data_IF_747855916093
#
_entry.id   IF_747855916093
#
_cell.length_a   1.000
_cell.length_b   1.000
_cell.length_c   1.000
_cell.angle_alpha   90.00
_cell.angle_beta   90.00
_cell.angle_gamma   90.00
#
_symmetry.space_group_name_H-M   'P 1'
#
loop_
_entity.id
_entity.type
_entity.pdbx_description
1 polymer ?
#
# COMPACT_ATOMS: atom_id res chain seq x y z
N UNK A 1 -15.43 -13.27 -0.25
CA UNK A 1 -14.81 -11.81 -0.14
C UNK A 1 -13.90 -11.32 0.85
N UNK A 2 -14.79 -11.69 2.07
CA UNK A 2 -13.85 -11.15 3.42
C UNK A 2 -12.35 -11.60 3.49
N UNK A 3 -12.21 -13.20 3.08
CA UNK A 3 -11.16 -13.83 3.10
C UNK A 3 -9.58 -13.18 2.72
N UNK A 4 -10.21 -12.76 1.04
CA UNK A 4 -9.47 -12.37 0.43
C UNK A 4 -9.04 -10.91 0.91
N UNK A 5 -9.68 -10.43 1.46
CA UNK A 5 -9.23 -8.60 1.75
C UNK A 5 -8.41 -8.88 3.10
N UNK A 6 -8.34 -9.79 3.88
CA UNK A 6 -7.85 -10.86 5.20
C UNK A 6 -6.39 -11.10 4.48
N UNK A 7 -6.24 -11.85 3.64
CA UNK A 7 -5.21 -12.31 3.39
C UNK A 7 -3.74 -11.03 2.55
N UNK A 8 -4.70 -10.22 1.47
CA UNK A 8 -4.30 -9.28 1.14
C UNK A 8 -3.70 -7.84 2.00
N UNK A 9 -4.21 -7.32 3.07
CA UNK A 9 -4.29 -6.81 4.11
C UNK A 9 -2.80 -7.17 4.87
N UNK A 10 -3.12 -8.81 5.66
CA UNK A 10 -1.75 -9.45 6.19
C UNK A 10 -0.79 -9.04 5.51
N UNK A 11 -0.76 -9.52 4.33
CA UNK A 11 0.86 -9.10 3.43
C UNK A 11 1.08 -8.01 3.17
N UNK A 12 0.22 -6.98 3.35
CA UNK A 12 0.46 -5.59 2.54
C UNK A 12 0.87 -4.60 4.33
N UNK A 13 0.78 -5.17 5.34
CA UNK A 13 0.37 -4.64 6.81
C UNK A 13 2.35 -4.22 6.94
N UNK A 14 2.76 -5.66 6.75
CA UNK A 14 3.98 -5.25 7.38
C UNK A 14 4.95 -4.12 6.64
N UNK A 15 4.77 -3.72 4.96
CA UNK A 15 4.64 -2.66 4.23
C UNK A 15 4.57 -1.17 4.83
N UNK A 16 3.45 -1.19 4.98
CA UNK A 16 3.20 0.40 5.52
C UNK A 16 3.40 0.38 6.78
N UNK A 17 4.03 -0.79 8.00
CA UNK A 17 4.27 -0.44 9.33
C UNK A 17 5.83 -0.04 8.67
N UNK A 18 6.32 -0.68 8.10
CA UNK A 18 7.90 -0.32 7.86
C UNK A 18 8.36 0.83 7.78
N UNK A 19 7.46 1.62 6.54
CA UNK A 19 7.26 2.81 5.91
C UNK A 19 6.90 3.99 6.92
N UNK A 20 5.75 3.52 8.18
CA UNK A 20 5.49 4.50 8.88
C UNK A 20 6.51 4.57 9.91
N UNK A 21 6.70 3.47 10.53
CA UNK A 21 8.02 3.60 11.22
C UNK A 21 9.46 3.86 10.85
N UNK A 22 9.81 4.45 9.58
CA UNK A 22 11.21 4.95 8.79
C UNK A 22 10.66 6.29 8.98
N UNK A 23 9.17 6.72 8.33
CA UNK A 23 9.10 8.49 8.47
C UNK A 23 8.97 8.89 9.76
N UNK A 24 8.45 8.23 10.89
CA UNK A 24 8.99 8.58 12.37
C UNK A 24 10.25 8.69 12.66
N UNK A 25 10.92 7.83 12.56
CA UNK A 25 12.48 7.71 12.92
C UNK A 25 13.29 9.05 12.32
N UNK A 26 13.16 9.23 10.88
CA UNK A 26 13.46 10.39 10.02
C UNK A 26 12.69 12.06 11.34
N UNK A 27 11.81 12.04 11.34
CA UNK A 27 10.99 12.74 11.79
C UNK A 27 11.85 13.69 12.80
N UNK A 28 12.27 15.38 12.69
CA UNK A 28 12.60 16.20 13.39
C UNK A 28 12.03 16.38 14.74
N UNK A 29 12.69 15.74 15.81
CA UNK A 29 12.17 15.65 17.11
C UNK A 29 13.00 16.94 17.53
N UNK A 30 13.36 18.02 17.27
CA UNK A 30 13.46 19.37 17.51
C UNK A 30 12.47 20.83 17.73
N UNK A 31 11.39 19.82 16.07
CA UNK A 31 10.21 20.94 16.41
C UNK A 31 9.28 20.06 17.77
N UNK A 32 9.29 18.78 17.72
CA UNK A 32 8.22 18.09 19.00
C UNK A 32 8.50 18.57 20.41
N UNK A 33 10.36 18.66 20.28
CA UNK A 33 11.02 19.60 21.83
C UNK A 33 10.44 20.67 21.97
N UNK A 34 10.73 21.99 20.79
CA UNK A 34 10.65 23.12 21.03
C UNK A 34 8.24 23.38 21.39
N UNK A 35 7.96 22.19 20.66
CA UNK A 35 6.64 22.03 20.98
C UNK A 35 6.26 21.75 22.47
N UNK A 36 6.63 20.83 22.84
CA UNK A 36 6.71 20.68 24.38
C UNK A 36 7.52 22.01 25.75
N UNK A 37 8.38 22.55 25.15
CA UNK A 37 8.81 23.65 25.73
C UNK A 37 8.14 24.76 26.05
N UNK A 38 6.89 24.97 24.75
CA UNK A 38 5.67 25.95 24.53
C UNK A 38 4.59 25.70 25.47
N UNK A 39 4.79 24.31 26.36
CA UNK A 39 3.42 23.84 26.75
C UNK A 39 2.12 23.08 26.52
N UNK A 40 2.65 22.60 24.62
CA UNK A 40 1.58 21.66 24.03
C UNK A 40 1.98 20.20 24.79
N UNK A 41 0.43 19.34 24.49
CA UNK A 41 0.46 18.29 25.49
C UNK A 41 0.81 17.59 24.39
N UNK A 42 1.54 16.31 24.85
CA UNK A 42 1.73 14.82 23.54
C UNK A 42 0.92 14.60 22.60
N UNK A 43 0.05 15.17 22.86
CA UNK A 43 -1.26 14.36 21.98
C UNK A 43 -1.66 15.33 20.94
N UNK A 44 -1.16 16.55 21.11
CA UNK A 44 -1.22 17.95 20.41
C UNK A 44 -0.14 18.20 19.45
N UNK A 45 1.31 17.54 20.58
CA UNK A 45 2.27 17.43 19.27
C UNK A 45 2.09 16.61 18.32
N UNK A 46 1.41 15.44 18.22
CA UNK A 46 1.59 14.08 17.87
C UNK A 46 0.32 14.46 16.62
N UNK A 47 -0.81 14.51 17.09
CA UNK A 47 -1.91 15.05 15.51
C UNK A 47 -1.44 16.84 15.09
N UNK A 48 -0.69 17.60 15.63
CA UNK A 48 -0.39 18.87 14.93
C UNK A 48 1.26 19.00 14.48
N UNK A 49 2.26 17.88 14.61
CA UNK A 49 3.09 18.21 14.40
C UNK A 49 3.56 17.02 13.70
N UNK A 50 3.89 15.91 14.24
CA UNK A 50 4.53 14.68 13.76
C UNK A 50 3.65 14.03 13.23
N UNK A 51 1.77 13.45 13.21
CA UNK A 51 1.48 13.35 11.48
C UNK A 51 1.16 14.40 10.42
N UNK A 52 1.59 15.42 10.36
CA UNK A 52 1.47 15.75 9.35
C UNK A 52 2.81 16.42 8.60
N UNK A 53 3.61 16.24 9.49
CA UNK A 53 5.35 15.70 9.20
C UNK A 53 5.79 14.39 8.74
N UNK A 54 4.97 13.66 8.83
CA UNK A 54 5.13 12.31 8.41
C UNK A 54 4.11 11.85 7.29
N UNK A 55 3.54 12.58 6.70
CA UNK A 55 2.04 12.77 5.88
C UNK A 55 2.44 12.06 4.27
N UNK A 56 3.58 12.64 4.20
CA UNK A 56 3.86 12.52 2.60
C UNK A 56 4.74 10.89 2.88
N UNK A 57 5.39 10.59 3.89
CA UNK A 57 5.87 9.39 4.10
C UNK A 57 4.69 8.07 4.00
N UNK A 58 3.68 8.59 5.18
CA UNK A 58 2.85 7.67 5.41
C UNK A 58 2.15 7.32 3.84
N UNK A 59 1.54 8.02 3.41
CA UNK A 59 0.92 8.08 1.93
C UNK A 59 1.56 7.34 0.92
N UNK A 60 3.11 7.57 1.00
CA UNK A 60 4.21 6.54 0.08
C UNK A 60 3.80 4.83 0.71
N UNK A 61 3.76 4.60 2.12
CA UNK A 61 3.53 3.29 2.30
C UNK A 61 2.40 2.92 2.45
N UNK A 62 1.54 3.74 2.06
CA UNK A 62 -0.51 2.67 1.24
C UNK A 62 -0.18 2.77 0.01
N UNK A 63 0.60 3.41 -0.76
CA UNK A 63 1.02 2.90 -2.13
C UNK A 63 1.49 1.93 -2.60
N UNK A 64 2.52 1.94 -1.29
CA UNK A 64 3.61 0.31 -1.27
C UNK A 64 2.67 -0.71 -1.36
N UNK A 65 2.18 -0.58 -0.10
CA UNK A 65 1.55 -1.48 0.86
C UNK A 65 -0.14 -2.61 -0.19
N UNK A 66 -0.73 -1.39 -1.06
CA UNK A 66 -1.56 -1.58 -1.83
C UNK A 66 -1.10 -1.92 -3.03
N UNK A 67 0.35 -1.74 -3.99
CA UNK A 67 1.14 -2.45 -4.78
C UNK A 67 1.51 -3.74 -4.40
N UNK A 68 2.13 -3.82 -3.06
CA UNK A 68 1.61 -5.09 -2.39
C UNK A 68 0.86 -6.24 -2.49
N UNK A 69 -0.28 -5.49 -2.05
CA UNK A 69 -1.66 -6.51 -2.41
C UNK A 69 -1.86 -6.53 -3.57
N UNK A 70 -2.06 -5.73 -4.45
CA UNK A 70 -2.25 -5.96 -5.46
C UNK A 70 -1.86 -7.54 -6.76
N UNK A 71 -0.74 -7.59 -6.41
CA UNK A 71 -0.08 -8.65 -7.20
C UNK A 71 0.19 -9.57 -5.74
N UNK A 72 -0.67 -10.10 -5.14
CA UNK A 72 -1.05 -11.09 -4.26
C UNK A 72 -2.00 -12.20 -4.67
N UNK A 73 -1.00 -13.44 -4.85
CA UNK A 73 -1.63 -14.39 -5.30
C UNK A 73 -1.13 -15.59 -4.52
N UNK A 74 -0.53 -15.79 -3.90
CA UNK A 74 0.27 -17.10 -2.65
C UNK A 74 -0.54 -17.22 -1.51
N UNK A 75 -1.04 -16.20 -0.58
CA UNK A 75 -1.80 -15.83 0.15
C UNK A 75 -3.16 -15.79 0.10
N UNK A 76 -3.46 -14.95 -0.85
CA UNK A 76 -4.86 -15.36 -1.32
C UNK A 76 -5.09 -17.28 -1.86
N UNK A 77 -4.65 -17.30 -2.65
CA UNK A 77 -5.39 -18.59 -3.46
C UNK A 77 -5.10 -19.71 -2.07
N UNK A 78 -4.37 -19.70 -1.24
CA UNK A 78 -3.84 -20.76 0.04
C UNK A 78 -4.95 -20.73 0.34
N UNK A 79 -5.48 -19.17 1.13
CA UNK A 79 -6.46 -19.29 2.41
C UNK A 79 -7.70 -18.61 1.96
N UNK A 80 -8.50 -18.57 0.67
CA UNK A 80 -9.59 -17.75 0.55
C UNK A 80 -9.47 -18.95 -0.94
N UNK A 81 -8.89 -19.61 -1.60
CA UNK A 81 -9.23 -19.96 -2.85
C UNK A 81 -9.53 -19.03 -4.31
N UNK A 82 -9.71 -19.87 -5.08
CA UNK A 82 -9.83 -19.04 -6.46
C UNK A 82 -11.88 -19.41 -6.99
N UNK A 83 -12.39 -18.62 -6.66
CA UNK A 83 -13.34 -19.08 -7.29
C UNK A 83 -14.04 -17.66 -7.68
N UNK A 84 -14.56 -18.08 -9.21
CA UNK A 84 -14.78 -16.29 -10.10
C UNK A 84 -16.18 -15.64 -9.51
N UNK A 85 -16.13 -14.32 -9.36
CA UNK A 85 -16.83 -13.45 -8.62
C UNK A 85 -16.94 -13.50 -7.47
N UNK A 86 -16.32 -14.53 -6.84
CA UNK A 86 -16.58 -14.42 -5.62
C UNK A 86 -15.00 -14.15 -4.74
N UNK A 87 -13.86 -14.80 -5.03
CA UNK A 87 -12.68 -14.99 -4.04
C UNK A 87 -11.50 -14.66 -5.16
N UNK A 88 -11.72 -14.70 -6.55
CA UNK A 88 -10.95 -14.83 -7.58
C UNK A 88 -10.35 -13.41 -7.48
N UNK A 89 -9.35 -13.02 -7.52
CA UNK A 89 -7.85 -12.25 -7.73
C UNK A 89 -8.06 -11.72 -9.23
N UNK A 90 -7.39 -10.65 -9.79
CA UNK A 90 -6.56 -10.96 -11.32
C UNK A 90 -5.44 -11.72 -11.10
N UNK A 91 -4.48 -11.19 -10.58
CA UNK A 91 -3.41 -12.26 -10.60
C UNK A 91 -3.71 -13.97 -10.58
N UNK A 92 -4.88 -14.11 -10.00
CA UNK A 92 -5.32 -15.46 -10.27
C UNK A 92 -6.28 -16.39 -11.64
N UNK A 93 -6.56 -15.19 -12.41
CA UNK A 93 -7.25 -15.10 -13.59
C UNK A 93 -6.15 -15.19 -14.55
N UNK A 94 -5.37 -14.59 -14.66
CA UNK A 94 -4.41 -14.19 -15.02
C UNK A 94 -3.44 -16.06 -15.07
N UNK A 95 -3.22 -16.60 -13.86
CA UNK A 95 -2.33 -17.64 -14.08
C UNK A 95 -3.09 -19.34 -14.05
N UNK A 96 -4.62 -18.81 -14.25
CA UNK A 96 -5.43 -20.32 -14.39
C UNK A 96 -5.90 -20.03 -15.96
N UNK A 97 -5.75 -18.52 -16.66
CA UNK A 97 -6.19 -18.57 -17.81
C UNK A 97 -4.79 -18.90 -18.62
N UNK A 98 -3.44 -19.20 -18.62
CA UNK A 98 -2.06 -19.19 -18.72
C UNK A 98 -2.65 -20.45 -19.43
N UNK A 99 -3.09 -21.76 -18.96
CA UNK A 99 -3.37 -23.05 -19.97
C UNK A 99 -4.38 -23.13 -20.40
N UNK A 100 -5.14 -22.29 -20.26
CA UNK A 100 -6.59 -22.23 -21.31
C UNK A 100 -6.69 -21.02 -22.53
N UNK A 101 -6.66 -19.72 -21.91
CA UNK A 101 -6.58 -18.89 -22.75
C UNK A 101 -5.41 -17.97 -22.78
N UNK A 102 -4.53 -18.35 -23.37
CA UNK A 102 -3.05 -17.50 -23.64
C UNK A 102 -2.64 -15.98 -23.68
N UNK A 103 -3.81 -15.99 -25.14
CA UNK A 103 -4.08 -14.64 -25.02
C UNK A 103 -4.89 -13.67 -24.25
N UNK A 104 -5.67 -13.81 -23.85
CA UNK A 104 -6.67 -13.40 -22.83
C UNK A 104 -5.61 -13.23 -21.42
N UNK A 105 -4.94 -14.33 -21.04
CA UNK A 105 -4.00 -14.44 -19.63
C UNK A 105 -2.67 -12.71 -20.24
N UNK A 106 -2.34 -12.77 -21.35
CA UNK A 106 -1.27 -11.99 -21.79
C UNK A 106 -2.18 -10.65 -21.66
N UNK A 107 -3.60 -10.20 -21.93
CA UNK A 107 -3.75 -9.14 -22.31
C UNK A 107 -4.48 -8.39 -20.24
N UNK A 108 -4.79 -9.42 -19.79
CA UNK A 108 -5.10 -9.51 -18.46
C UNK A 108 -4.00 -9.04 -17.41
N UNK A 109 -2.66 -9.57 -17.84
CA UNK A 109 -1.31 -8.98 -17.30
C UNK A 109 -0.83 -7.57 -17.31
N UNK A 110 -0.85 -7.66 -18.97
CA UNK A 110 -0.73 -6.14 -19.44
C UNK A 110 -1.89 -5.08 -18.74
N UNK A 111 -3.00 -5.24 -18.00
CA UNK A 111 -3.72 -4.37 -17.61
C UNK A 111 -3.54 -4.34 -16.12
N UNK A 112 -2.73 -5.11 -15.76
CA UNK A 112 -2.62 -5.16 -14.03
C UNK A 112 -1.10 -4.52 -14.20
N UNK A 113 -0.45 -4.80 -15.32
CA UNK A 113 1.09 -3.75 -14.95
C UNK A 113 0.64 -2.63 -15.77
N UNK A 114 -0.49 -2.09 -16.77
CA UNK A 114 -0.91 -1.00 -16.52
C UNK A 114 -1.79 -0.40 -15.54
N UNK A 115 -2.11 -0.78 -15.05
CA UNK A 115 -2.74 -0.01 -13.39
C UNK A 115 -1.73 0.07 -12.49
N UNK A 116 -1.09 -0.80 -12.36
CA UNK A 116 0.42 -1.01 -11.17
C UNK A 116 1.17 0.70 -11.55
N UNK A 117 1.33 0.41 -12.46
CA UNK A 117 2.26 1.81 -13.15
C UNK A 117 1.90 3.18 -13.58
N UNK A 118 0.42 2.98 -13.50
CA UNK A 118 -0.22 4.73 -13.20
C UNK A 118 -0.41 4.61 -11.81
N UNK A 119 -0.82 3.85 -11.14
CA UNK A 119 -0.71 4.02 -9.57
C UNK A 119 0.49 4.73 -9.41
N UNK A 120 1.65 4.21 -9.48
CA UNK A 120 2.58 4.46 -9.00
C UNK A 120 3.31 5.75 -9.75
N UNK A 121 3.25 5.70 -11.02
CA UNK A 121 3.39 7.23 -11.67
C UNK A 121 2.33 8.72 -11.29
N UNK A 122 0.63 8.04 -10.60
CA UNK A 122 0.30 9.22 -10.23
C UNK A 122 0.46 9.64 -8.71
N UNK A 123 1.35 9.14 -8.02
CA UNK A 123 1.77 9.09 -7.00
C UNK A 123 2.87 9.69 -6.75
N UNK A 124 3.97 9.21 -8.01
CA UNK A 124 5.02 9.71 -8.25
C UNK A 124 4.73 11.78 -8.04
N UNK A 125 4.10 11.87 -9.20
CA UNK A 125 3.81 13.09 -9.28
C UNK A 125 3.29 14.53 -7.71
N UNK A 126 2.45 13.94 -6.74
CA UNK A 126 2.75 14.38 -5.57
C UNK A 126 3.50 14.45 -4.57
N UNK A 127 4.27 13.50 -4.61
CA UNK A 127 5.75 13.74 -4.14
C UNK A 127 6.69 14.44 -4.73
N UNK A 128 6.69 15.01 -6.03
CA UNK A 128 7.27 15.90 -5.93
C UNK A 128 7.13 17.55 -6.48
N UNK A 129 6.01 17.66 -5.99
CA UNK A 129 4.70 18.71 -5.81
C UNK A 129 4.90 19.22 -4.41
N UNK A 130 5.50 18.69 -3.47
CA UNK A 130 5.18 18.62 -2.26
C UNK A 130 6.56 19.56 -1.71
N UNK A 131 7.45 19.93 -2.26
CA UNK A 131 9.25 19.83 -2.21
C UNK A 131 9.07 21.39 -2.41
#
# INVERSE_FOLDING_TARGET
>A
QTAVVIAQVFVAIPFLVLAVEAAFRQSDRGLEDAAHTMGASPSRVFFTIAIPATRPAIIAGLALAWARSLGEFGASITFAGSFPGRTQTLPMAVYELVSVDYRLSLVLSLVLIFISVAVLAAMRDRWMAGR
#
